data_IF_111916119221
#
_entry.id   IF_111916119221
#
_cell.length_a   1.000
_cell.length_b   1.000
_cell.length_c   1.000
_cell.angle_alpha   90.00
_cell.angle_beta   90.00
_cell.angle_gamma   90.00
#
_symmetry.space_group_name_H-M   'P 1'
#
loop_
_entity.id
_entity.type
_entity.pdbx_description
1 polymer ?
#
# COMPACT_ATOMS: atom_id res chain seq x y z
N UNK A 1 -35.95 -5.68 -1.76
CA UNK A 1 -34.96 -5.10 -1.85
C UNK A 1 -33.57 -5.53 -2.35
N UNK A 2 -33.06 -6.11 -3.36
CA UNK A 2 -31.54 -6.77 -3.61
C UNK A 2 -30.85 -5.42 -3.42
N UNK A 3 -29.95 -5.71 -2.27
CA UNK A 3 -29.08 -4.85 -1.92
C UNK A 3 -28.12 -5.04 -2.64
N UNK A 4 -27.64 -3.52 -3.46
CA UNK A 4 -26.60 -3.92 -4.21
C UNK A 4 -25.12 -3.73 -3.23
N UNK A 5 -24.51 -5.13 -3.72
CA UNK A 5 -22.97 -5.30 -3.09
C UNK A 5 -22.06 -3.89 -3.49
N UNK A 6 -22.12 -3.21 -4.57
CA UNK A 6 -21.34 -2.35 -4.67
C UNK A 6 -21.05 -1.09 -3.85
N UNK A 7 -22.35 -0.27 -3.77
CA UNK A 7 -22.26 0.94 -2.62
C UNK A 7 -21.33 0.32 -2.12
N UNK A 8 -21.55 -0.35 -1.10
CA UNK A 8 -21.63 -1.26 0.44
C UNK A 8 -20.06 -1.61 0.62
N UNK A 9 -19.58 -2.36 -0.72
CA UNK A 9 -17.61 -2.59 -0.91
C UNK A 9 -17.33 -1.17 -0.96
N UNK A 10 -17.58 -0.29 -2.32
CA UNK A 10 -17.07 1.49 -2.11
C UNK A 10 -17.37 1.66 -0.50
N UNK A 11 -18.14 1.69 0.36
CA UNK A 11 -17.77 2.46 1.33
C UNK A 11 -16.73 1.57 2.61
N UNK A 12 -16.68 0.46 2.38
CA UNK A 12 -15.21 -0.54 3.06
C UNK A 12 -14.28 0.69 2.51
N UNK A 13 -13.87 0.34 0.82
CA UNK A 13 -12.80 0.66 0.45
C UNK A 13 -12.44 2.29 0.77
N UNK A 14 -13.62 3.02 0.78
CA UNK A 14 -12.86 4.81 0.88
C UNK A 14 -12.61 4.96 2.26
N UNK A 15 -13.65 4.65 3.77
CA UNK A 15 -13.52 4.63 5.04
C UNK A 15 -11.80 3.73 5.21
N UNK A 16 -11.73 2.73 4.49
CA UNK A 16 -10.44 1.64 4.84
C UNK A 16 -9.13 3.28 4.24
N UNK A 17 -9.47 3.38 3.00
CA UNK A 17 -8.25 4.58 3.03
C UNK A 17 -8.19 5.77 3.53
N UNK A 18 -9.28 5.96 4.13
CA UNK A 18 -9.29 7.21 4.88
C UNK A 18 -8.81 7.26 6.21
N UNK A 19 -8.85 6.02 6.95
CA UNK A 19 -8.10 5.20 8.27
C UNK A 19 -7.02 5.10 8.01
N UNK A 20 -6.18 4.92 6.47
CA UNK A 20 -4.60 4.43 6.09
C UNK A 20 -4.09 5.87 6.31
N UNK A 21 -4.79 6.77 5.21
CA UNK A 21 -4.39 8.23 5.26
C UNK A 21 -3.90 8.86 6.70
N UNK A 22 -4.60 8.51 7.72
CA UNK A 22 -4.76 9.14 9.35
C UNK A 22 -3.37 8.48 9.86
N UNK A 23 -3.77 6.93 9.55
CA UNK A 23 -2.44 6.43 10.33
C UNK A 23 -1.08 6.34 10.03
N UNK A 24 -0.91 6.30 8.57
CA UNK A 24 0.34 6.46 7.68
C UNK A 24 0.67 7.95 7.08
N UNK A 25 -0.28 8.44 6.59
CA UNK A 25 0.56 9.53 6.23
C UNK A 25 0.65 11.13 7.13
N UNK A 26 -0.40 10.96 8.00
CA UNK A 26 -0.59 11.83 8.75
C UNK A 26 0.12 11.32 10.52
N UNK A 27 0.78 10.47 10.47
CA UNK A 27 1.94 10.13 11.39
C UNK A 27 2.68 10.97 12.01
N UNK A 28 3.78 11.34 11.02
CA UNK A 28 4.39 12.37 11.39
C UNK A 28 4.17 13.33 11.97
N UNK A 29 2.77 14.09 11.39
CA UNK A 29 2.17 14.83 12.07
C UNK A 29 1.43 15.24 13.64
N UNK A 30 0.88 13.55 13.74
CA UNK A 30 0.42 13.25 14.95
C UNK A 30 1.89 13.16 15.87
N UNK A 31 2.95 12.38 15.15
CA UNK A 31 3.95 11.41 16.44
C UNK A 31 4.86 12.98 16.89
N UNK A 32 4.77 13.84 16.20
CA UNK A 32 5.60 14.98 16.48
C UNK A 32 5.32 15.77 17.69
N UNK A 33 3.97 15.85 17.43
CA UNK A 33 2.75 16.88 17.96
C UNK A 33 3.31 16.50 19.42
N UNK A 34 2.97 14.91 19.56
CA UNK A 34 3.29 13.98 21.02
C UNK A 34 4.87 13.85 21.08
N UNK A 35 5.51 14.71 20.88
CA UNK A 35 6.99 14.59 21.40
C UNK A 35 7.99 13.59 20.73
N UNK A 36 7.62 12.99 19.75
CA UNK A 36 8.48 11.94 19.09
C UNK A 36 8.89 12.70 18.46
N UNK A 37 10.61 11.47 18.13
CA UNK A 37 11.49 12.73 16.60
C UNK A 37 11.06 12.06 15.68
N UNK A 38 11.70 12.36 14.28
CA UNK A 38 11.32 11.89 13.49
C UNK A 38 12.22 10.24 13.29
N UNK A 39 13.52 9.85 13.69
CA UNK A 39 13.97 8.67 13.88
C UNK A 39 12.55 7.75 14.47
N UNK A 40 12.22 8.14 15.73
CA UNK A 40 11.26 7.34 16.79
C UNK A 40 9.31 7.23 15.58
N UNK A 41 9.24 8.26 14.69
CA UNK A 41 8.23 8.20 13.86
C UNK A 41 8.63 7.32 12.63
N UNK A 42 9.70 7.03 12.45
CA UNK A 42 10.39 6.04 11.29
C UNK A 42 10.09 4.52 11.78
N UNK A 43 10.65 4.37 13.18
CA UNK A 43 10.62 3.27 13.66
C UNK A 43 9.38 2.74 13.92
N UNK A 44 8.58 3.39 14.51
CA UNK A 44 6.77 2.73 14.30
C UNK A 44 6.74 2.32 13.05
N UNK A 45 6.54 3.28 11.89
CA UNK A 45 6.28 2.80 10.95
C UNK A 45 6.83 1.63 10.19
N UNK A 46 8.14 1.69 10.51
CA UNK A 46 8.76 0.72 9.72
C UNK A 46 8.69 -0.79 10.69
N UNK A 47 8.60 -1.03 11.49
CA UNK A 47 8.25 -1.78 12.63
C UNK A 47 6.70 -2.57 12.47
N UNK A 48 6.04 -1.58 12.77
CA UNK A 48 4.41 -1.61 12.17
C UNK A 48 4.57 -2.01 11.31
N UNK A 49 4.93 -2.25 9.85
CA UNK A 49 4.86 -2.56 8.13
C UNK A 49 5.32 -4.04 8.67
N UNK A 50 6.42 -3.99 8.96
CA UNK A 50 7.57 -5.28 9.18
C UNK A 50 6.69 -6.28 10.10
N UNK A 51 6.02 -6.39 11.31
CA UNK A 51 5.28 -7.22 11.92
C UNK A 51 3.86 -7.43 11.63
N UNK A 52 3.19 -6.59 10.26
CA UNK A 52 2.34 -6.50 9.64
C UNK A 52 2.63 -7.94 8.54
N UNK A 53 3.87 -7.61 7.92
CA UNK A 53 4.11 -8.42 7.12
C UNK A 53 4.09 -10.12 7.58
N UNK A 54 5.05 -10.16 8.78
CA UNK A 54 4.91 -11.27 9.86
C UNK A 54 3.88 -11.99 9.61
N UNK A 55 2.73 -11.26 10.46
CA UNK A 55 1.86 -11.98 10.55
C UNK A 55 0.90 -12.05 9.67
N UNK A 56 0.78 -10.95 8.51
CA UNK A 56 -0.04 -11.36 7.56
C UNK A 56 -0.30 -13.36 6.95
N UNK A 57 0.98 -13.80 6.57
CA UNK A 57 0.49 -15.38 6.69
C UNK A 57 -0.62 -16.20 7.51
N UNK A 58 -1.04 -15.42 9.10
CA UNK A 58 -1.02 -16.34 9.99
C UNK A 58 -2.53 -15.59 10.42
N UNK A 59 -2.86 -14.63 10.26
CA UNK A 59 -4.06 -13.44 10.15
C UNK A 59 -5.14 -14.31 8.26
N UNK A 60 -4.27 -14.52 7.64
CA UNK A 60 -5.02 -14.95 6.29
C UNK A 60 -5.69 -16.56 6.94
N UNK A 61 -4.83 -16.99 7.16
CA UNK A 61 -4.89 -19.11 7.20
C UNK A 61 -6.06 -18.73 8.49
N UNK A 62 -6.01 -17.69 9.75
CA UNK A 62 -6.92 -17.85 10.26
C UNK A 62 -8.31 -17.69 9.52
N UNK A 63 -8.64 -16.79 9.06
CA UNK A 63 -9.52 -15.98 8.38
C UNK A 63 -9.67 -17.80 7.56
N UNK A 64 -9.50 -18.45 6.62
CA UNK A 64 -9.72 -19.23 5.84
C UNK A 64 -10.30 -20.57 6.57
N UNK A 65 -9.43 -20.81 8.16
CA UNK A 65 -9.74 -22.07 9.21
C UNK A 65 -10.97 -21.60 9.47
N UNK A 66 -11.54 -19.90 9.81
CA UNK A 66 -12.75 -19.95 11.23
C UNK A 66 -14.20 -20.05 10.42
N UNK A 67 -14.54 -21.58 9.63
CA UNK A 67 -15.40 -21.79 8.81
C UNK A 67 -17.02 -21.30 9.66
N UNK A 68 -16.77 -21.29 10.79
CA UNK A 68 -17.55 -21.36 12.08
C UNK A 68 -18.14 -19.38 12.18
N UNK A 69 -16.76 -18.82 12.41
CA UNK A 69 -17.05 -17.19 12.15
C UNK A 69 -17.08 -16.61 10.63
N UNK A 70 -17.62 -15.89 10.31
CA UNK A 70 -17.58 -15.81 9.08
C UNK A 70 -16.57 -14.58 8.61
N UNK A 71 -16.14 -14.27 7.49
CA UNK A 71 -14.60 -13.41 6.87
C UNK A 71 -15.52 -12.25 7.48
N UNK A 72 -16.51 -11.52 7.77
CA UNK A 72 -16.83 -10.49 7.80
C UNK A 72 -16.63 -10.34 9.55
N UNK A 73 -17.47 -11.42 9.77
CA UNK A 73 -16.68 -11.01 11.95
C UNK A 73 -15.56 -11.12 12.07
N UNK A 74 -14.30 -11.84 11.29
CA UNK A 74 -13.60 -11.83 11.69
C UNK A 74 -12.58 -10.14 11.07
N UNK A 75 -12.72 -9.62 10.19
CA UNK A 75 -12.63 -8.06 9.67
C UNK A 75 -13.07 -7.41 10.91
N UNK A 76 -14.46 -7.24 10.97
CA UNK A 76 -15.06 -6.83 12.12
C UNK A 76 -14.13 -6.99 13.38
N UNK A 77 -13.77 -7.91 13.61
CA UNK A 77 -13.26 -8.09 15.12
C UNK A 77 -11.77 -7.03 14.82
N UNK A 78 -10.68 -7.54 13.98
CA UNK A 78 -9.51 -6.47 13.62
C UNK A 78 -9.97 -5.28 13.44
N UNK A 79 -11.05 -4.80 12.79
CA UNK A 79 -11.78 -3.15 13.11
C UNK A 79 -11.94 -3.00 14.21
N UNK A 80 -12.74 -3.53 15.04
CA UNK A 80 -12.98 -3.32 16.26
C UNK A 80 -12.07 -3.07 17.16
N UNK A 81 -10.24 -4.16 17.21
CA UNK A 81 -9.87 -3.64 17.35
C UNK A 81 -8.77 -2.15 17.78
N UNK A 82 -8.70 -1.97 15.77
CA UNK A 82 -8.37 -0.84 16.08
C UNK A 82 -9.22 0.88 16.36
N UNK A 83 -10.39 0.69 16.35
CA UNK A 83 -11.32 1.27 16.89
C UNK A 83 -11.09 1.62 18.31
N UNK A 84 -10.48 0.65 18.99
CA UNK A 84 -10.31 1.04 20.52
C UNK A 84 -9.51 1.28 20.70
N UNK A 85 -8.16 0.80 20.16
CA UNK A 85 -6.97 1.00 19.82
C UNK A 85 -6.72 3.07 19.74
N UNK A 86 -7.67 3.42 18.74
CA UNK A 86 -7.64 4.64 17.93
C UNK A 86 -8.68 5.51 19.54
N UNK A 87 -9.41 5.43 19.94
CA UNK A 87 -10.54 6.04 21.41
C UNK A 87 -8.56 5.96 22.58
N UNK A 88 -8.34 4.67 22.68
CA UNK A 88 -7.16 4.78 23.69
C UNK A 88 -6.00 5.61 23.17
N UNK A 89 -5.93 6.74 22.19
CA UNK A 89 -5.01 7.84 21.98
C UNK A 89 -5.33 8.66 22.12
N UNK A 90 -6.94 9.13 22.48
CA UNK A 90 -7.41 10.44 22.50
C UNK A 90 -7.75 10.19 24.08
N UNK A 91 -7.54 8.85 24.88
CA UNK A 91 -8.23 8.77 26.45
C UNK A 91 -6.50 8.83 27.32
N UNK A 92 -5.58 8.41 27.04
CA UNK A 92 -4.26 7.50 27.37
C UNK A 92 -3.59 8.64 27.46
N UNK A 93 -2.69 9.67 28.14
CA UNK A 93 -1.70 10.25 27.82
C UNK A 93 -0.52 9.69 28.46
N UNK A 94 0.79 10.12 27.68
CA UNK A 94 2.12 9.46 27.93
C UNK A 94 2.62 8.63 26.56
N UNK A 95 3.92 8.90 26.74
CA UNK A 95 4.89 8.40 25.33
C UNK A 95 4.91 7.09 25.46
N UNK A 96 4.87 6.20 25.92
CA UNK A 96 4.90 4.58 26.32
C UNK A 96 3.19 4.22 25.53
N UNK A 97 1.97 4.36 26.12
CA UNK A 97 0.85 3.94 25.58
C UNK A 97 0.30 4.77 24.53
N UNK A 98 0.99 6.00 23.91
CA UNK A 98 0.99 6.45 22.63
C UNK A 98 1.83 5.74 21.34
N UNK A 99 2.51 5.45 21.52
CA UNK A 99 3.57 4.55 21.05
C UNK A 99 2.82 3.12 20.73
N UNK A 100 2.71 2.26 22.00
CA UNK A 100 2.29 1.00 21.51
C UNK A 100 1.01 0.94 20.94
N UNK A 101 -0.13 1.94 21.25
CA UNK A 101 -1.37 2.15 20.46
C UNK A 101 -1.02 2.74 19.01
N UNK A 102 -0.58 3.49 19.09
CA UNK A 102 -0.29 3.92 17.14
C UNK A 102 1.10 2.98 16.63
N UNK A 103 1.80 2.15 17.17
CA UNK A 103 2.12 1.00 16.26
C UNK A 103 1.13 -0.09 16.30
N UNK A 104 0.38 -0.20 17.45
CA UNK A 104 -0.85 -1.43 16.85
C UNK A 104 -1.24 -0.85 15.70
N UNK A 105 -2.34 0.69 15.56
CA UNK A 105 -2.55 0.39 14.52
C UNK A 105 -2.23 0.84 13.44
N UNK A 106 -0.57 0.91 13.01
CA UNK A 106 -0.06 0.97 12.04
C UNK A 106 -0.10 -0.71 11.23
N UNK A 107 0.14 -1.82 12.53
CA UNK A 107 0.10 -3.14 11.85
C UNK A 107 -1.34 -3.68 11.71
N UNK A 108 -2.20 -3.10 12.06
CA UNK A 108 -3.91 -3.28 12.30
C UNK A 108 -4.61 -3.24 10.72
N UNK A 109 -4.14 -1.55 10.31
CA UNK A 109 -4.46 -1.06 9.34
C UNK A 109 -3.87 -1.61 8.15
N UNK A 110 -2.55 -2.04 8.03
CA UNK A 110 -1.77 -2.68 6.92
C UNK A 110 -2.56 -4.42 6.75
N UNK A 111 -2.74 -4.86 8.20
CA UNK A 111 -3.48 -6.39 8.09
C UNK A 111 -4.68 -6.18 7.35
N UNK A 112 -5.68 -5.00 7.32
CA UNK A 112 -6.85 -4.76 6.97
C UNK A 112 -7.56 -4.78 5.66
N UNK A 113 -6.19 -4.56 5.23
CA UNK A 113 -6.24 -4.28 3.39
C UNK A 113 -6.69 -5.45 2.58
N UNK A 114 -5.47 -6.65 2.64
CA UNK A 114 -6.09 -7.99 1.65
C UNK A 114 -7.17 -8.60 2.60
N UNK A 115 -7.94 -8.11 3.77
CA UNK A 115 -8.79 -8.64 4.65
C UNK A 115 -10.11 -8.22 3.89
N UNK A 116 -9.90 -7.10 3.77
CA UNK A 116 -11.45 -6.22 3.17
C UNK A 116 -11.14 -6.35 1.24
N UNK A 117 -10.24 -6.94 1.25
CA UNK A 117 -9.86 -7.20 -0.85
C UNK A 117 -10.69 -8.72 -0.49
N UNK A 118 -10.47 -9.51 0.56
CA UNK A 118 -10.75 -11.03 0.52
C UNK A 118 -12.66 -11.09 0.40
N UNK A 119 -13.38 -9.98 1.20
CA UNK A 119 -14.54 -9.60 1.70
C UNK A 119 -15.04 -9.54 0.29
N UNK A 120 -14.68 -8.81 -0.89
CA UNK A 120 -14.84 -8.36 -2.02
C UNK A 120 -14.94 -9.22 -3.21
N UNK A 121 -13.69 -10.10 -2.48
CA UNK A 121 -13.51 -11.15 -3.45
C UNK A 121 -14.41 -12.52 -2.82
N UNK A 122 -14.72 -12.79 -1.70
CA UNK A 122 -15.83 -13.81 -1.16
C UNK A 122 -17.66 -13.37 -1.93
N UNK A 123 -17.48 -12.20 -1.68
CA UNK A 123 -19.02 -11.41 -2.34
C UNK A 123 -18.99 -11.88 -4.06
N UNK A 124 -17.81 -11.58 -4.65
CA UNK A 124 -17.65 -11.85 -6.25
C UNK A 124 -18.31 -13.66 -6.84
N UNK A 125 -17.24 -14.43 -5.90
CA UNK A 125 -17.48 -15.96 -5.57
C UNK A 125 -18.50 -16.17 -5.48
N UNK A 126 -19.31 -15.81 -4.76
CA UNK A 126 -21.28 -16.18 -4.23
C UNK A 126 -22.04 -15.72 -5.47
N UNK A 127 -21.54 -15.17 -6.73
CA UNK A 127 -21.93 -14.74 -7.48
C UNK A 127 -22.61 -13.41 -7.91
N UNK A 128 -22.43 -12.46 -6.88
CA UNK A 128 -22.90 -11.16 -6.70
C UNK A 128 -21.68 -10.18 -7.73
N UNK A 129 -22.67 -9.04 -8.38
CA UNK A 129 -22.11 -8.40 -9.35
C UNK A 129 -21.47 -6.66 -8.71
N UNK A 130 -20.18 -7.35 -8.52
CA UNK A 130 -19.78 -6.19 -7.57
C UNK A 130 -18.50 -5.66 -8.72
N UNK A 131 -18.76 -4.43 -8.38
CA UNK A 131 -17.56 -3.79 -9.61
C UNK A 131 -16.05 -3.17 -8.52
N UNK A 132 -15.20 -5.00 -8.69
CA UNK A 132 -14.08 -3.95 -7.73
C UNK A 132 -13.41 -2.86 -7.97
N UNK A 133 -13.01 -2.70 -9.81
CA UNK A 133 -11.83 -1.49 -9.88
C UNK A 133 -12.92 -0.30 -9.64
N UNK A 134 -14.73 -0.12 -9.71
CA UNK A 134 -14.90 1.41 -9.28
C UNK A 134 -14.74 1.63 -7.19
N UNK A 135 -14.78 0.15 -6.77
CA UNK A 135 -14.44 0.12 -5.53
C UNK A 135 -13.21 0.58 -4.58
N UNK A 136 -12.49 -0.08 -5.94
CA UNK A 136 -10.56 0.27 -5.72
C UNK A 136 -10.55 1.90 -5.88
N UNK A 137 -10.66 2.22 -7.05
CA UNK A 137 -10.46 3.85 -7.49
C UNK A 137 -11.51 4.40 -6.47
N UNK A 138 -12.69 4.54 -6.08
CA UNK A 138 -13.04 5.36 -5.14
C UNK A 138 -12.24 5.19 -3.76
N UNK A 139 -11.68 3.76 -2.82
CA UNK A 139 -10.70 4.40 -2.20
C UNK A 139 -9.81 5.06 -2.21
N UNK A 140 -9.16 5.52 -3.49
CA UNK A 140 -7.89 6.41 -4.08
C UNK A 140 -8.90 7.64 -3.88
N UNK A 141 -9.52 8.06 -4.27
CA UNK A 141 -10.49 9.44 -4.07
C UNK A 141 -10.91 9.67 -2.98
N UNK A 142 -10.90 8.75 -2.17
CA UNK A 142 -11.10 8.95 -0.80
C UNK A 142 -10.18 9.65 0.11
N UNK A 143 -9.11 9.02 -0.11
CA UNK A 143 -7.75 8.82 0.35
C UNK A 143 -7.32 10.47 0.02
N UNK A 144 -7.66 11.11 -1.41
CA UNK A 144 -7.12 12.41 -1.74
C UNK A 144 -7.80 13.11 -0.88
N UNK A 145 -9.56 13.19 -0.89
CA UNK A 145 -10.16 13.97 -0.72
C UNK A 145 -9.97 14.25 0.96
N UNK A 146 -10.02 12.85 1.88
CA UNK A 146 -9.74 13.02 3.00
C UNK A 146 -8.64 13.20 3.45
N UNK A 147 -7.17 13.18 2.81
CA UNK A 147 -6.13 14.17 3.13
C UNK A 147 -6.04 15.66 3.18
N UNK A 148 -6.55 16.51 2.21
CA UNK A 148 -6.98 17.50 2.20
C UNK A 148 -8.13 17.95 2.99
N UNK A 149 -8.82 17.36 3.47
CA UNK A 149 -9.65 17.65 4.52
C UNK A 149 -8.96 17.45 6.03
N UNK A 150 -7.85 16.48 5.74
CA UNK A 150 -7.66 16.41 7.61
C UNK A 150 -6.55 17.35 7.77
N UNK A 151 -5.60 17.75 6.39
CA UNK A 151 -4.45 18.73 6.54
C UNK A 151 -5.42 20.29 7.19
N UNK A 152 -6.57 20.24 6.54
CA UNK A 152 -7.29 21.56 7.01
C UNK A 152 -7.69 21.39 8.58
N UNK A 153 -7.99 20.67 8.49
CA UNK A 153 -8.85 19.84 10.18
C UNK A 153 -7.46 20.29 11.33
N UNK A 154 -6.26 19.81 10.70
CA UNK A 154 -4.84 20.24 11.71
C UNK A 154 -4.72 21.75 12.02
N UNK A 155 -5.24 22.32 10.78
CA UNK A 155 -5.25 23.72 11.40
C UNK A 155 -5.73 24.06 11.84
N UNK A 156 -7.38 23.97 11.97
CA UNK A 156 -8.48 24.22 12.69
C UNK A 156 -8.06 24.04 14.29
N UNK A 157 -7.50 23.00 14.03
CA UNK A 157 -8.13 21.97 16.22
C UNK A 157 -6.64 21.65 16.31
N UNK A 158 -5.56 21.44 15.63
CA UNK A 158 -4.14 21.17 16.09
C UNK A 158 -3.92 19.73 16.19
N UNK A 159 -3.07 19.07 16.10
CA UNK A 159 -2.87 17.76 15.43
C UNK A 159 -3.31 16.75 16.42
N UNK A 160 -4.21 17.16 17.54
CA UNK A 160 -4.81 15.93 18.41
C UNK A 160 -5.95 15.41 17.56
N UNK A 161 -6.45 16.51 16.37
CA UNK A 161 -7.72 16.06 15.62
C UNK A 161 -7.89 15.13 14.85
N UNK A 162 -6.09 14.31 14.05
CA UNK A 162 -5.36 13.15 13.29
C UNK A 162 -6.35 12.23 14.42
N UNK A 163 -5.94 12.15 15.33
CA UNK A 163 -6.61 10.61 16.15
C UNK A 163 -7.93 10.94 16.54
N UNK A 164 -8.82 12.08 16.38
CA UNK A 164 -10.03 12.41 16.26
C UNK A 164 -10.63 11.47 15.00
N UNK A 165 -10.07 12.10 14.09
CA UNK A 165 -10.49 11.45 12.49
C UNK A 165 -10.32 10.35 12.56
N UNK A 166 -9.10 9.65 12.70
CA UNK A 166 -8.49 8.14 13.27
C UNK A 166 -9.76 7.33 13.52
N UNK A 167 -10.44 7.87 14.98
CA UNK A 167 -11.46 7.16 15.52
C UNK A 167 -12.79 7.17 14.98
N UNK A 168 -12.81 8.40 14.18
CA UNK A 168 -14.70 8.25 13.37
C UNK A 168 -14.28 7.84 11.80
N UNK A 169 -13.37 7.44 11.24
CA UNK A 169 -13.35 6.75 10.39
C UNK A 169 -13.09 5.17 10.79
N UNK A 170 -12.52 4.83 11.28
CA UNK A 170 -12.31 3.09 12.27
C UNK A 170 -13.96 3.11 12.36
N UNK A 171 -14.24 3.63 13.07
CA UNK A 171 -16.64 3.62 13.24
C UNK A 171 -17.19 3.69 12.21
N UNK A 172 -16.42 4.05 11.11
CA UNK A 172 -17.43 4.08 9.94
C UNK A 172 -16.96 2.85 9.10
N UNK A 173 -15.53 2.69 9.25
CA UNK A 173 -15.18 1.43 8.63
C UNK A 173 -15.51 -0.01 9.09
N UNK A 174 -15.48 0.15 10.90
CA UNK A 174 -16.44 -1.07 11.07
C UNK A 174 -17.78 -1.39 11.01
N UNK A 175 -18.57 -0.07 11.41
CA UNK A 175 -19.76 0.01 10.48
C UNK A 175 -20.41 -0.67 9.25
N UNK A 176 -19.37 -0.34 8.18
CA UNK A 176 -19.06 -0.46 6.86
C UNK A 176 -18.98 -1.98 6.39
N UNK A 177 -18.89 -2.19 7.40
CA UNK A 177 -18.13 -3.73 7.55
C UNK A 177 -19.10 -5.14 7.58
N UNK A 178 -19.84 -4.59 9.09
CA UNK A 178 -20.57 -5.13 9.70
C UNK A 178 -22.11 -5.02 8.73
N UNK A 179 -22.26 -3.99 7.75
CA UNK A 179 -23.11 -4.09 7.02
C UNK A 179 -23.04 -4.78 6.02
N UNK A 180 -21.80 -5.17 5.59
CA UNK A 180 -21.76 -5.94 4.40
C UNK A 180 -21.77 -7.52 4.50
N UNK A 181 -23.63 -7.71 4.57
CA UNK A 181 -24.02 -8.97 4.92
C UNK A 181 -24.18 -9.88 3.75
N UNK A 182 -23.25 -10.01 2.72
CA UNK A 182 -23.03 -10.95 1.68
C UNK A 182 -22.57 -12.69 1.76
N UNK A 183 -23.05 -13.43 2.59
CA UNK A 183 -22.68 -15.05 3.00
C UNK A 183 -23.17 -15.85 2.28
N UNK A 184 -24.45 -15.51 1.78
CA UNK A 184 -25.16 -16.75 1.19
C UNK A 184 -25.48 -16.20 -0.47
N UNK A 185 -25.79 -17.76 -1.23
CA UNK A 185 -24.95 -17.42 -2.85
C UNK A 185 -26.31 -16.57 -3.55
N UNK A 186 -25.96 -15.42 -4.59
CA UNK A 186 -27.24 -15.09 -5.21
C UNK A 186 -28.12 -15.62 -5.78
N UNK A 187 -29.11 -14.83 -5.41
CA UNK A 187 -30.50 -15.53 -5.92
C UNK A 187 -30.25 -16.31 -7.46
N UNK A 188 -30.53 -17.41 -7.54
CA UNK A 188 -30.21 -18.06 -9.25
C UNK A 188 -28.83 -18.75 -9.17
N UNK A 189 -27.98 -18.76 -8.23
CA UNK A 189 -26.62 -18.91 -8.99
C UNK A 189 -26.34 -19.96 -7.78
N UNK A 190 -26.39 -20.87 -8.45
CA UNK A 190 -25.55 -22.52 -8.30
C UNK A 190 -24.04 -21.96 -7.72
N UNK A 191 -23.67 -21.86 -6.58
CA UNK A 191 -21.66 -21.89 -6.26
C UNK A 191 -21.40 -23.65 -7.80
N UNK A 192 -20.20 -22.80 -8.35
CA UNK A 192 -19.36 -24.12 -8.95
C UNK A 192 -19.23 -25.41 -7.81
N UNK A 193 -19.65 -26.58 -8.37
CA UNK A 193 -18.99 -27.89 -7.26
C UNK A 193 -17.59 -27.62 -6.50
N UNK A 194 -17.59 -27.62 -5.62
CA UNK A 194 -16.07 -27.55 -4.99
C UNK A 194 -15.46 -29.06 -5.94
N UNK A 195 -14.40 -28.70 -6.60
CA UNK A 195 -13.79 -29.32 -7.45
C UNK A 195 -13.23 -30.19 -6.23
N UNK A 196 -13.31 -31.89 -6.29
CA UNK A 196 -12.94 -32.53 -5.22
C UNK A 196 -11.05 -32.00 -5.26
N UNK A 197 -11.05 -31.50 -3.61
CA UNK A 197 -9.69 -31.22 -3.37
C UNK A 197 -8.88 -32.26 -3.46
N UNK A 198 -8.18 -32.24 -5.03
CA UNK A 198 -7.35 -32.91 -4.79
C UNK A 198 -6.49 -33.33 -3.90
N UNK A 199 -6.54 -34.22 -3.06
CA UNK A 199 -6.15 -34.77 -2.11
C UNK A 199 -4.65 -34.10 -1.54
N UNK A 200 -4.80 -33.36 -0.87
CA UNK A 200 -3.76 -32.33 -0.43
C UNK A 200 -2.20 -33.51 -0.90
N UNK A 201 -2.03 -33.03 -2.17
CA UNK A 201 -0.77 -33.28 -2.51
C UNK A 201 -0.02 -33.02 -1.45
N UNK A 202 0.86 -34.00 -0.76
CA UNK A 202 2.06 -33.20 0.26
C UNK A 202 2.93 -32.34 -0.36
N UNK A 203 2.68 -31.24 -0.66
CA UNK A 203 3.60 -30.11 -0.89
C UNK A 203 4.74 -30.03 0.54
N UNK A 204 5.20 -30.72 0.51
CA UNK A 204 6.36 -30.90 1.06
C UNK A 204 7.07 -29.69 1.42
N UNK A 205 6.60 -29.57 2.91
CA UNK A 205 6.88 -28.67 4.19
C UNK A 205 8.56 -27.86 3.62
N UNK A 206 9.22 -28.27 2.37
CA UNK A 206 10.69 -27.04 2.47
C UNK A 206 10.02 -25.64 2.54
N UNK A 207 11.45 -25.43 3.50
CA UNK A 207 11.46 -24.22 4.43
C UNK A 207 11.46 -22.94 3.22
N UNK A 208 10.73 -21.82 3.63
CA UNK A 208 10.81 -20.97 2.13
C UNK A 208 12.38 -20.74 2.06
N UNK A 209 13.10 -20.57 2.51
CA UNK A 209 15.03 -20.48 2.31
C UNK A 209 15.45 -20.80 1.53
N UNK A 210 15.04 -22.43 1.06
CA UNK A 210 15.28 -23.19 -0.43
C UNK A 210 14.32 -23.44 -1.33
N UNK A 211 13.33 -22.90 -1.12
CA UNK A 211 12.40 -22.54 -2.78
C UNK A 211 13.53 -20.89 -2.58
N UNK A 212 13.47 -20.14 -1.89
CA UNK A 212 14.20 -18.83 -2.92
C UNK A 212 15.22 -18.92 -3.13
N UNK A 213 16.36 -19.79 -2.61
CA UNK A 213 17.46 -19.83 -3.45
C UNK A 213 17.41 -20.37 -4.72
N UNK A 214 16.31 -21.69 -4.96
CA UNK A 214 16.13 -22.03 -6.46
C UNK A 214 15.72 -21.31 -7.22
N UNK A 215 14.60 -20.29 -6.63
CA UNK A 215 14.23 -19.26 -7.65
C UNK A 215 15.09 -17.97 -8.16
N UNK A 216 15.99 -17.65 -7.64
CA UNK A 216 17.05 -16.65 -8.29
C UNK A 216 18.04 -17.37 -9.13
N UNK A 217 17.95 -18.75 -8.79
CA UNK A 217 19.11 -19.54 -10.02
C UNK A 217 18.23 -19.66 -10.49
N UNK A 218 17.20 -19.88 -10.87
CA UNK A 218 16.39 -19.93 -12.30
C UNK A 218 16.24 -19.01 -13.07
N UNK A 219 16.01 -17.73 -12.48
CA UNK A 219 15.81 -16.26 -12.96
C UNK A 219 16.98 -15.12 -12.02
N UNK A 220 18.51 -15.08 -12.76
CA UNK A 220 19.47 -14.56 -11.65
C UNK A 220 18.87 -12.89 -11.84
N UNK A 221 18.58 -12.74 -13.57
CA UNK A 221 18.23 -11.29 -13.27
C UNK A 221 16.97 -10.85 -12.23
N UNK A 222 16.40 -11.79 -11.83
CA UNK A 222 15.19 -11.28 -11.24
C UNK A 222 15.95 -10.65 -10.07
N UNK A 223 16.71 -11.29 -9.69
CA UNK A 223 17.36 -10.75 -8.05
C UNK A 223 17.88 -9.16 -8.39
N UNK A 224 18.38 -8.29 -8.92
CA UNK A 224 18.25 -7.30 -9.95
C UNK A 224 17.35 -6.37 -10.05
N UNK A 225 16.12 -6.85 -10.58
CA UNK A 225 14.88 -6.44 -10.73
C UNK A 225 14.37 -6.07 -9.00
N UNK A 226 14.58 -7.20 -8.23
CA UNK A 226 14.22 -7.11 -6.79
C UNK A 226 14.73 -6.00 -5.93
N UNK A 227 15.73 -5.84 -6.16
CA UNK A 227 16.75 -4.99 -6.05
C UNK A 227 16.49 -3.50 -6.42
N UNK A 228 16.19 -2.98 -7.55
CA UNK A 228 15.68 -2.37 -8.39
C UNK A 228 14.25 -1.63 -7.57
N UNK A 229 13.64 -3.09 -7.48
CA UNK A 229 12.45 -2.61 -6.30
C UNK A 229 12.07 -2.40 -4.77
N UNK A 230 12.92 -2.48 -4.39
CA UNK A 230 13.32 -2.38 -3.17
C UNK A 230 14.15 -0.91 -3.18
N UNK A 231 14.97 -0.74 -4.08
CA UNK A 231 15.13 1.09 -3.83
C UNK A 231 14.32 2.20 -4.95
N UNK A 232 13.26 1.77 -5.85
CA UNK A 232 12.63 2.70 -5.96
C UNK A 232 11.44 2.66 -4.84
N UNK A 233 11.14 1.89 -3.82
CA UNK A 233 10.25 2.24 -2.55
C UNK A 233 11.14 2.29 -1.43
N UNK A 234 12.38 2.06 -1.05
CA UNK A 234 12.99 3.18 -0.32
C UNK A 234 12.73 4.79 -0.48
N UNK A 235 13.07 4.92 -1.87
CA UNK A 235 12.67 6.58 -2.79
C UNK A 235 11.50 6.86 -2.68
N UNK A 236 10.40 5.88 -2.78
CA UNK A 236 8.97 6.28 -2.74
C UNK A 236 8.70 6.72 -1.21
N UNK A 237 8.76 5.86 -0.43
CA UNK A 237 8.54 5.87 0.95
C UNK A 237 9.14 6.85 2.01
N UNK A 238 10.59 7.14 1.41
CA UNK A 238 11.07 8.63 2.22
C UNK A 238 10.35 9.72 1.71
N UNK A 239 9.66 10.04 0.78
CA UNK A 239 9.12 11.24 0.50
C UNK A 239 7.32 10.60 1.14
N UNK A 240 7.03 9.51 1.26
CA UNK A 240 5.43 9.78 1.55
C UNK A 240 5.45 9.71 3.01
N UNK A 241 6.60 9.03 3.71
CA UNK A 241 6.53 8.61 5.00
C UNK A 241 6.79 10.34 5.49
N UNK A 242 7.87 10.97 5.35
CA UNK A 242 8.33 12.35 5.76
C UNK A 242 7.64 13.50 4.87
N UNK A 243 6.52 13.28 4.22
CA UNK A 243 6.00 14.27 3.40
C UNK A 243 5.73 15.50 4.42
N UNK A 244 4.79 15.55 5.76
CA UNK A 244 5.08 17.11 6.00
C UNK A 244 6.24 18.03 6.63
N UNK A 245 7.53 16.81 7.11
CA UNK A 245 8.37 17.40 6.96
C UNK A 245 9.85 18.40 5.76
N UNK A 246 8.91 17.51 4.80
CA UNK A 246 9.04 18.09 3.36
C UNK A 246 9.09 19.36 3.13
N UNK A 247 7.21 19.51 3.71
CA UNK A 247 6.38 20.69 3.38
C UNK A 247 6.68 21.66 4.14
N UNK A 248 7.23 21.27 5.68
CA UNK A 248 7.76 22.26 6.42
C UNK A 248 8.88 22.72 5.97
N UNK A 249 9.77 22.20 5.45
CA UNK A 249 10.94 22.83 5.06
C UNK A 249 10.83 23.44 4.03
N UNK A 250 10.12 23.91 3.40
CA UNK A 250 9.26 24.92 2.04
C UNK A 250 8.19 26.18 3.36
N UNK A 251 8.32 25.89 3.84
CA UNK A 251 7.59 26.95 4.62
C UNK A 251 6.25 26.53 4.27
N UNK A 252 5.74 25.17 4.40
CA UNK A 252 4.25 24.96 4.47
C UNK A 252 3.94 24.49 5.56
N UNK A 253 2.62 23.71 5.34
CA UNK A 253 2.09 23.17 7.02
C UNK A 253 0.98 21.92 6.49
N UNK A 254 0.38 21.37 7.49
CA UNK A 254 -0.43 20.37 7.24
C UNK A 254 -1.93 20.63 6.63
N UNK A 255 -2.02 21.60 5.83
CA UNK A 255 -2.88 22.01 4.72
C UNK A 255 -2.60 21.69 3.56
N UNK A 256 -1.36 22.23 3.09
CA UNK A 256 -0.32 22.03 2.02
C UNK A 256 0.23 20.75 2.11
N UNK A 257 0.48 19.88 2.85
CA UNK A 257 0.72 18.45 2.65
C UNK A 257 -0.66 17.55 2.55
N UNK A 258 -1.54 18.18 2.97
CA UNK A 258 -3.04 17.77 2.36
C UNK A 258 -3.16 17.43 1.18
N UNK A 259 -3.17 19.00 0.82
CA UNK A 259 -2.77 19.32 -0.76
C UNK A 259 -2.09 18.65 -1.58
N UNK A 260 -0.84 18.35 -1.00
CA UNK A 260 0.22 17.36 -2.10
C UNK A 260 -0.26 16.15 -2.23
N UNK A 261 -0.86 15.48 -1.16
CA UNK A 261 -0.93 14.03 -1.03
C UNK A 261 -2.44 13.81 -1.71
N UNK A 262 -3.16 14.65 -1.67
CA UNK A 262 -4.50 14.45 -2.72
C UNK A 262 -4.52 14.72 -4.21
N UNK A 263 -3.66 15.73 -4.73
CA UNK A 263 -3.16 15.58 -5.91
C UNK A 263 -2.00 14.20 -6.24
N UNK A 264 -1.49 14.34 -5.56
CA UNK A 264 -0.46 12.38 -5.86
C UNK A 264 -1.50 11.75 -6.09
N UNK A 265 -2.73 11.55 -5.03
CA UNK A 265 -3.67 10.62 -5.35
C UNK A 265 -4.55 10.55 -6.49
N UNK A 266 -5.23 11.84 -6.53
CA UNK A 266 -6.10 12.01 -8.01
C UNK A 266 -5.07 11.96 -9.50
N UNK A 267 -3.64 12.56 -9.18
CA UNK A 267 -3.11 12.01 -10.74
C UNK A 267 -2.50 10.28 -10.72
N UNK A 268 -2.86 9.65 -9.71
CA UNK A 268 -2.37 8.23 -10.10
C UNK A 268 -4.05 7.63 -10.85
N UNK A 269 -4.83 8.46 -10.52
CA UNK A 269 -6.23 7.87 -11.22
C UNK A 269 -6.11 7.21 -13.00
N UNK A 270 -5.39 8.54 -13.50
CA UNK A 270 -5.46 8.35 -14.97
C UNK A 270 -4.36 6.80 -15.52
N UNK A 271 -3.36 6.49 -14.70
CA UNK A 271 -3.30 5.37 -15.28
C UNK A 271 -3.71 3.83 -14.72
N UNK A 272 -4.19 3.97 -13.49
CA UNK A 272 -4.84 3.02 -13.02
C UNK A 272 -5.89 2.86 -13.90
N UNK A 273 -6.86 3.09 -14.25
CA UNK A 273 -8.29 3.32 -15.29
C UNK A 273 -7.48 2.60 -16.70
N UNK A 274 -6.74 3.13 -17.07
CA UNK A 274 -6.14 3.77 -18.46
C UNK A 274 -5.15 2.45 -18.99
N UNK A 275 -4.69 1.73 -17.83
CA UNK A 275 -3.24 0.79 -18.13
C UNK A 275 -3.54 -0.25 -19.26
N UNK A 276 -4.87 -1.02 -19.18
CA UNK A 276 -4.91 -1.61 -20.26
C UNK A 276 -5.11 -0.99 -21.71
N UNK A 277 -5.17 -0.08 -21.79
CA UNK A 277 -5.02 1.28 -23.43
C UNK A 277 -3.14 0.99 -23.31
N UNK A 278 -2.65 1.27 -22.22
CA UNK A 278 -0.90 1.34 -22.39
C UNK A 278 -0.19 0.54 -22.72
N UNK A 279 -0.93 -1.02 -22.44
CA UNK A 279 -0.17 -1.91 -22.70
C UNK A 279 -1.08 -2.42 -24.16
N UNK A 280 -1.61 -1.89 -25.15
CA UNK A 280 -1.84 -1.97 -26.22
C UNK A 280 -0.38 -1.33 -26.85
N UNK A 281 0.24 -0.09 -26.22
CA UNK A 281 1.27 0.76 -26.95
C UNK A 281 2.41 -0.03 -27.09
N UNK A 282 2.49 -0.73 -25.20
CA UNK A 282 4.20 -1.24 -25.73
C UNK A 282 3.44 -1.98 -24.44
N UNK A 283 4.84 -2.97 -23.98
CA UNK A 283 5.09 -4.38 -23.15
C UNK A 283 4.97 -3.80 -21.88
N UNK A 284 5.06 -4.59 -20.60
CA UNK A 284 4.77 -4.50 -19.44
C UNK A 284 6.45 -4.35 -19.16
N UNK A 285 7.37 -4.73 -19.45
CA UNK A 285 8.80 -4.37 -19.64
C UNK A 285 9.06 -2.55 -19.91
N UNK A 286 8.35 -2.13 -21.26
CA UNK A 286 8.94 -0.90 -20.87
C UNK A 286 7.84 0.31 -19.82
N UNK A 287 6.92 0.01 -19.30
CA UNK A 287 6.08 0.71 -18.60
C UNK A 287 6.96 0.27 -17.44
N UNK A 288 7.38 -1.01 -17.09
CA UNK A 288 7.75 -1.22 -16.00
C UNK A 288 9.65 -0.05 -15.62
N UNK A 289 9.94 0.10 -16.80
CA UNK A 289 11.50 0.77 -17.04
C UNK A 289 10.89 2.21 -16.72
N UNK A 290 9.71 2.92 -17.85
CA UNK A 290 9.22 3.89 -17.56
C UNK A 290 9.09 4.74 -16.02
N UNK A 291 8.16 3.29 -15.17
CA UNK A 291 8.22 3.68 -13.67
C UNK A 291 9.15 3.87 -12.87
N UNK A 292 10.49 3.44 -13.04
CA UNK A 292 12.05 3.52 -12.61
C UNK A 292 12.23 5.22 -12.97
N UNK A 293 11.98 5.95 -14.13
CA UNK A 293 12.31 6.93 -14.33
C UNK A 293 11.05 7.94 -13.73
N UNK A 294 9.94 7.59 -13.04
CA UNK A 294 8.61 8.46 -12.29
C UNK A 294 8.97 8.45 -11.05
N UNK A 295 9.55 7.33 -10.85
CA UNK A 295 10.51 7.40 -8.79
C UNK A 295 11.46 8.49 -8.82
N UNK A 296 12.57 8.50 -10.20
CA UNK A 296 13.87 9.20 -9.83
C UNK A 296 13.17 10.56 -10.19
N UNK A 297 11.95 11.13 -11.13
CA UNK A 297 12.25 12.30 -11.76
C UNK A 297 11.44 12.89 -10.43
N UNK A 298 10.43 12.68 -9.56
CA UNK A 298 9.32 12.59 -8.85
C UNK A 298 10.34 13.42 -7.43
N UNK A 299 11.60 12.46 -7.44
CA UNK A 299 12.51 12.13 -6.30
C UNK A 299 13.54 13.41 -6.48
N UNK A 300 13.94 13.24 -7.24
CA UNK A 300 15.00 14.67 -8.00
C UNK A 300 14.21 15.89 -8.17
N UNK A 301 12.75 16.16 -8.54
CA UNK A 301 11.80 17.31 -8.94
C UNK A 301 11.78 17.53 -7.81
N UNK A 302 11.07 16.71 -6.44
CA UNK A 302 10.52 17.16 -5.35
C UNK A 302 12.27 17.67 -4.31
N UNK A 303 13.39 16.98 -4.57
CA UNK A 303 14.74 17.68 -4.24
C UNK A 303 15.15 19.38 -4.49
N UNK A 304 14.69 19.05 -6.05
CA UNK A 304 14.89 20.67 -6.61
C UNK A 304 13.62 21.60 -6.52
N UNK A 305 12.90 21.53 -5.19
CA UNK A 305 11.61 22.17 -5.28
C UNK A 305 11.95 23.04 -4.87
N UNK A 306 11.77 24.51 -5.04
CA UNK A 306 12.03 25.66 -4.10
C UNK A 306 10.64 26.42 -3.44
N UNK A 307 9.36 25.47 -3.57
CA UNK A 307 8.53 26.12 -3.14
C UNK A 307 7.27 24.92 -3.43
N UNK A 308 5.95 25.10 -2.29
CA UNK A 308 5.00 24.17 -2.41
C UNK A 308 4.61 23.86 -3.30
N UNK A 309 3.85 25.30 -4.41
CA UNK A 309 3.42 25.05 -5.61
C UNK A 309 4.55 24.50 -6.81
N UNK A 310 5.62 24.52 -6.61
CA UNK A 310 6.29 23.36 -7.83
C UNK A 310 6.37 22.14 -6.97
N UNK A 311 6.38 21.95 -5.79
CA UNK A 311 6.26 20.39 -5.45
C UNK A 311 4.50 19.92 -5.64
N UNK A 312 4.12 20.22 -5.62
CA UNK A 312 2.47 19.98 -5.98
C UNK A 312 2.88 19.86 -7.74
N UNK A 313 3.64 20.31 -8.65
CA UNK A 313 3.45 20.16 -9.72
C UNK A 313 4.29 18.79 -10.27
N UNK A 314 5.38 18.64 -9.14
CA UNK A 314 6.13 17.32 -9.00
C UNK A 314 5.18 16.20 -8.89
N UNK A 315 4.17 16.40 -8.29
CA UNK A 315 3.35 14.90 -7.82
C UNK A 315 2.77 14.43 -9.40
N UNK A 316 3.35 15.14 -10.75
CA UNK A 316 2.42 14.27 -11.90
C UNK A 316 3.71 13.27 -12.06
N UNK A 317 4.62 13.08 -11.29
CA UNK A 317 5.60 12.25 -11.86
C UNK A 317 5.61 10.99 -10.86
N UNK A 318 5.21 10.98 -9.89
CA UNK A 318 3.99 10.10 -8.95
C UNK A 318 3.07 9.29 -9.67
N UNK A 319 2.76 9.57 -10.36
CA UNK A 319 1.31 8.76 -12.30
C UNK A 319 2.64 7.89 -12.56
N UNK A 320 3.63 8.50 -13.07
CA UNK A 320 4.66 7.64 -13.76
C UNK A 320 5.30 6.65 -12.74
N UNK A 321 5.45 6.72 -11.67
CA UNK A 321 6.11 6.35 -10.70
C UNK A 321 5.50 5.06 -10.48
N UNK A 322 4.71 5.87 -8.67
CA UNK A 322 4.39 4.21 -8.28
C UNK A 322 2.83 4.07 -8.73
N UNK A 323 2.12 4.47 -9.59
CA UNK A 323 0.82 4.17 -10.17
C UNK A 323 1.11 3.25 -11.33
N UNK A 324 1.83 3.36 -12.24
CA UNK A 324 2.73 2.82 -13.17
C UNK A 324 3.53 1.18 -13.08
N UNK A 325 4.15 1.48 -12.15
CA UNK A 325 4.75 0.69 -11.12
C UNK A 325 3.70 -0.61 -11.01
N UNK A 326 3.01 -0.27 -9.88
CA UNK A 326 2.10 -1.23 -8.89
C UNK A 326 1.15 -1.92 -10.00
N UNK A 327 1.25 -1.36 -11.29
CA UNK A 327 0.54 -2.37 -12.15
C UNK A 327 1.20 -3.41 -13.25
N UNK A 328 2.10 -2.84 -13.45
CA UNK A 328 3.20 -3.08 -14.62
C UNK A 328 4.47 -3.88 -14.37
N UNK A 329 4.40 -4.11 -13.08
CA UNK A 329 5.30 -5.46 -12.38
C UNK A 329 4.35 -6.21 -12.42
N UNK A 330 3.31 -6.42 -12.01
CA UNK A 330 2.39 -7.64 -11.82
C UNK A 330 2.66 -8.49 -13.52
N UNK A 331 2.54 -7.38 -14.30
CA UNK A 331 2.37 -8.16 -15.88
C UNK A 331 3.62 -8.25 -16.39
N UNK A 332 4.40 -7.95 -15.68
CA UNK A 332 6.00 -8.31 -15.99
C UNK A 332 6.26 -9.55 -15.61
N UNK A 333 5.99 -9.77 -14.26
CA UNK A 333 6.20 -11.01 -13.38
C UNK A 333 5.39 -12.10 -14.45
N UNK A 334 4.29 -12.40 -14.42
CA UNK A 334 3.61 -13.03 -15.06
C UNK A 334 4.08 -13.03 -16.74
N UNK A 335 4.79 -12.64 -17.60
CA UNK A 335 5.20 -12.29 -18.73
C UNK A 335 6.62 -12.89 -18.43
N UNK A 336 7.10 -13.29 -17.35
CA UNK A 336 8.74 -13.74 -17.35
C UNK A 336 8.74 -14.80 -16.33
N UNK A 337 8.19 -14.89 -15.78
CA UNK A 337 7.83 -16.05 -14.63
C UNK A 337 7.47 -17.47 -15.19
N UNK A 338 7.58 -18.47 -15.43
CA UNK A 338 6.66 -20.01 -15.98
C UNK A 338 5.70 -19.64 -14.90
N UNK A 339 4.59 -19.95 -15.48
CA UNK A 339 3.39 -20.29 -14.94
C UNK A 339 3.07 -20.84 -13.77
N UNK A 340 3.52 -21.97 -13.06
CA UNK A 340 4.13 -22.48 -12.13
C UNK A 340 4.71 -21.78 -10.66
N UNK A 341 5.71 -21.12 -11.37
CA UNK A 341 5.98 -20.25 -10.33
C UNK A 341 5.73 -18.85 -9.79
N UNK A 342 4.50 -18.04 -11.25
CA UNK A 342 3.93 -16.48 -10.92
C UNK A 342 3.92 -16.39 -9.35
N UNK A 343 3.09 -16.91 -8.78
CA UNK A 343 2.70 -16.61 -7.23
C UNK A 343 3.89 -16.27 -6.60
N UNK A 344 5.46 -17.53 -6.55
CA UNK A 344 6.56 -17.38 -5.87
C UNK A 344 7.01 -16.35 -6.27
N UNK A 345 7.15 -15.46 -7.00
CA UNK A 345 8.02 -14.22 -8.30
C UNK A 345 6.74 -13.47 -7.73
N UNK A 346 5.30 -13.07 -7.54
CA UNK A 346 4.69 -12.27 -6.98
C UNK A 346 4.96 -11.92 -5.85
N UNK A 347 5.62 -12.97 -4.94
CA UNK A 347 5.97 -12.67 -3.37
C UNK A 347 7.23 -12.21 -3.15
N UNK A 348 8.28 -12.83 -3.84
CA UNK A 348 9.53 -12.28 -3.56
C UNK A 348 9.46 -10.75 -4.03
N UNK A 349 8.65 -10.23 -5.05
CA UNK A 349 8.32 -8.99 -5.41
C UNK A 349 7.44 -8.05 -4.45
N UNK A 350 6.77 -8.58 -3.56
CA UNK A 350 6.38 -8.08 -2.26
C UNK A 350 7.02 -7.77 -1.34
N UNK A 351 7.50 -8.72 -0.94
CA UNK A 351 8.83 -9.27 -0.39
C UNK A 351 9.98 -7.94 -0.42
N UNK A 352 10.20 -7.75 -1.41
CA UNK A 352 11.18 -6.61 -2.09
C UNK A 352 11.11 -5.21 -1.73
N UNK A 353 9.65 -4.71 -2.19
CA UNK A 353 8.79 -3.44 -1.82
C UNK A 353 8.80 -3.50 -0.36
N UNK A 354 8.54 -4.35 0.36
CA UNK A 354 8.19 -4.36 1.82
C UNK A 354 9.43 -4.17 2.75
N UNK A 355 10.32 -4.48 1.98
CA UNK A 355 12.02 -4.30 2.80
C UNK A 355 12.09 -2.41 2.49
N UNK A 356 12.17 -2.05 1.34
CA UNK A 356 12.30 -1.18 1.08
C UNK A 356 11.84 -0.30 1.23
N UNK A 357 10.17 -0.29 2.06
CA UNK A 357 9.45 0.75 2.76
C UNK A 357 9.93 0.46 4.39
N UNK A 358 10.29 -0.50 4.94
CA UNK A 358 11.27 -0.59 6.41
C UNK A 358 12.16 -0.14 6.17
N UNK A 359 12.96 -0.01 5.38
CA UNK A 359 14.27 0.80 5.02
C UNK A 359 14.29 2.51 5.05
N UNK A 360 13.00 2.35 4.53
CA UNK A 360 12.93 3.76 4.25
C UNK A 360 12.87 4.77 6.00
N UNK A 361 11.74 4.15 6.35
CA UNK A 361 11.23 4.51 7.78
C UNK A 361 12.39 4.29 8.57
N UNK A 362 13.34 3.43 8.36
CA UNK A 362 14.22 3.21 9.51
C UNK A 362 15.27 4.63 9.31
N UNK A 363 15.90 4.32 8.22
CA UNK A 363 17.10 5.51 8.08
C UNK A 363 16.28 6.82 7.76
N UNK A 364 15.67 6.61 6.94
CA UNK A 364 14.85 8.44 6.52
C UNK A 364 14.63 8.87 8.04
N UNK A 365 13.74 8.77 9.14
CA UNK A 365 13.84 9.11 10.17
C UNK A 365 14.99 9.89 11.06
N UNK A 366 16.17 8.71 11.02
CA UNK A 366 18.04 9.31 11.42
C UNK A 366 17.93 10.23 10.39
N UNK A 367 18.09 9.74 9.47
CA UNK A 367 18.93 10.86 8.71
C UNK A 367 17.88 12.54 8.43
N UNK A 368 16.99 12.68 8.64
CA UNK A 368 16.11 13.78 8.88
C UNK A 368 16.67 14.59 10.51
N UNK A 369 17.04 13.57 11.53
CA UNK A 369 17.33 13.77 13.08
C UNK A 369 18.99 14.67 12.70
N UNK A 370 19.67 13.86 12.40
CA UNK A 370 20.99 14.41 11.64
C UNK A 370 21.42 15.28 10.47
N UNK A 371 20.71 15.16 9.46
CA UNK A 371 20.84 15.84 8.19
C UNK A 371 20.23 16.56 7.58
N UNK A 372 18.73 16.80 7.82
CA UNK A 372 17.87 17.21 7.87
C UNK A 372 17.19 16.75 6.51
N UNK A 373 16.10 17.79 5.95
CA UNK A 373 15.43 17.50 4.98
C UNK A 373 16.28 17.21 3.52
N UNK A 374 17.27 18.25 2.62
CA UNK A 374 17.71 18.09 2.14
C UNK A 374 18.98 16.71 1.93
N UNK A 375 18.74 16.16 2.85
CA UNK A 375 19.80 14.73 3.05
C UNK A 375 18.62 13.61 2.62
N UNK A 376 17.87 13.72 3.10
CA UNK A 376 16.37 13.20 2.62
C UNK A 376 16.32 13.00 1.26
N UNK A 377 16.29 13.64 1.18
CA UNK A 377 15.84 13.96 -0.49
C UNK A 377 16.73 13.98 -1.36
N UNK A 378 18.35 13.69 -1.08
CA UNK A 378 19.43 13.09 -1.50
C UNK A 378 18.63 12.13 -1.66
N UNK A 379 19.01 11.35 -0.45
CA UNK A 379 18.91 10.08 -0.78
C UNK A 379 17.76 9.29 -1.34
N UNK A 380 16.77 9.78 -0.91
CA UNK A 380 15.92 9.60 -2.23
C UNK A 380 15.72 9.54 -3.67
N UNK A 381 16.66 10.72 -4.04
CA UNK A 381 16.93 10.71 -5.10
C UNK A 381 18.03 9.68 -5.65
N UNK A 382 18.82 9.37 -4.76
CA UNK A 382 20.02 8.46 -4.94
C UNK A 382 19.21 6.80 -5.03
N UNK A 383 18.61 6.86 -4.52
CA UNK A 383 18.15 5.38 -4.14
C UNK A 383 16.98 5.15 -5.74
N UNK A 384 16.10 5.73 -5.71
CA UNK A 384 15.02 6.08 -7.15
C UNK A 384 15.90 6.18 -8.55
N UNK A 385 17.12 7.38 -8.33
CA UNK A 385 18.23 6.87 -9.64
C UNK A 385 18.85 5.29 -9.85
N UNK A 386 19.82 4.74 -8.66
CA UNK A 386 19.95 3.55 -8.95
C UNK A 386 18.34 2.71 -9.24
N UNK A 387 17.33 2.76 -8.58
CA UNK A 387 16.42 1.20 -9.20
C UNK A 387 16.11 1.85 -10.32
N UNK A 388 16.13 3.19 -10.72
CA UNK A 388 15.97 3.31 -12.60
C UNK A 388 16.78 2.56 -13.39
N UNK A 389 18.38 2.68 -13.25
CA UNK A 389 19.51 2.60 -13.72
C UNK A 389 19.44 0.92 -13.75
N UNK A 390 19.09 0.02 -12.74
CA UNK A 390 18.75 -1.24 -12.54
C UNK A 390 17.58 -1.74 -13.05
N UNK A 391 16.62 -1.71 -13.57
CA UNK A 391 15.03 -1.10 -14.26
C UNK A 391 15.60 -1.51 -15.66
N UNK A 392 16.31 -0.09 -15.94
CA UNK A 392 16.85 0.47 -17.25
C UNK A 392 17.75 -1.01 -18.17
N UNK A 393 18.34 -1.61 -16.91
CA UNK A 393 19.64 -2.87 -17.52
C UNK A 393 19.57 -4.10 -17.56
N UNK A 394 18.51 -4.22 -16.38
CA UNK A 394 18.43 -5.52 -16.15
C UNK A 394 16.61 -6.19 -16.45
N UNK A 395 15.83 -5.43 -16.76
CA UNK A 395 14.51 -6.22 -17.00
C UNK A 395 14.72 -6.70 -18.57
N UNK A 396 14.34 -8.18 -18.54
CA UNK A 396 14.32 -8.46 -19.85
C UNK A 396 13.58 -8.77 -20.73
N UNK A 397 13.55 -8.84 -22.46
CA UNK A 397 12.15 -8.87 -22.56
C UNK A 397 11.30 -10.07 -21.97
N UNK A 398 10.26 -10.18 -22.04
CA UNK A 398 9.53 -11.74 -21.83
C UNK A 398 10.08 -12.65 -23.01
N UNK A 399 9.89 -14.30 -22.22
CA UNK A 399 10.50 -15.09 -23.32
C UNK A 399 8.79 -14.98 -24.25
N UNK A 400 9.10 -15.03 -25.72
CA UNK A 400 8.66 -15.40 -26.50
C UNK A 400 7.87 -16.72 -26.69
N UNK A 401 6.68 -16.44 -26.25
CA UNK A 401 6.35 -18.22 -26.33
C UNK A 401 6.77 -18.62 -28.10
N UNK A 402 7.63 -19.74 -27.71
CA UNK A 402 8.54 -20.38 -29.63
C UNK A 402 6.77 -20.63 -29.65
N UNK A 403 6.69 -19.84 -31.10
CA UNK A 403 5.63 -19.66 -31.75
C UNK A 403 5.41 -21.79 -32.41
N UNK A 404 4.69 -22.17 -31.93
CA UNK A 404 3.71 -23.48 -32.60
C UNK A 404 4.41 -23.47 -33.66
N UNK A 405 5.15 -23.82 -34.37
CA UNK A 405 4.70 -24.07 -35.96
C UNK A 405 3.85 -25.03 -36.67
N UNK A 406 2.90 -24.89 -36.95
CA UNK A 406 1.87 -25.71 -37.44
C UNK A 406 1.17 -25.38 -38.52
#
# INVERSE_FOLDING_TARGET
>A
MLTKPTPRFVAIQSSYWACYCCIISFSSVYLLDQGFSNAQVGLVISLGGLLSALLQPRVSRAADRLRKLSLRLFCAGVAGIALVASAGLLCLPGKLPQLVLYGSLVVLVQLLMPLCSALGMACLNLGYRLNFGLARGAGSMAFGIFSAACGRLVLWLGAWSVAAAMLAMQAVLFAAILSFRFQTPAPGFTPPEPKPEAAPEQTSRQAPQQKGQAFLRAYPHMGFVLLASCLVFISHNLLNTFAFQIVQHLGGDSGSMGTVLFLQSILELPVMFGFSWLLTKAGSRVWTRLSGVGFFLHAFGSWLAPTIGVLCAVQIFEMNGYALFAIASIYYINETVAEDRRVEGQSWFTMATTLGSVLAGLFGGNLLDLAGVPALLGMATLTGGAGMLLFWFFLRPPKQAKGGNA
#
